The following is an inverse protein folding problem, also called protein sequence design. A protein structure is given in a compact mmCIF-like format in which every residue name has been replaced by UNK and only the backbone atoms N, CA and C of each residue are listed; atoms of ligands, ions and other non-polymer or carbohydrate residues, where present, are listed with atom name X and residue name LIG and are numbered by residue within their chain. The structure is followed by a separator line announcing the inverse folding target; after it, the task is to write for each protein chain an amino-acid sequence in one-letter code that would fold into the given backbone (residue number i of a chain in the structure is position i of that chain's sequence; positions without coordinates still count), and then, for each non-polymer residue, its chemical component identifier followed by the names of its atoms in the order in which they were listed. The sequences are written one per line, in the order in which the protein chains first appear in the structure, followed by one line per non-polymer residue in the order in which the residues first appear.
data_IF_894713345429
#
_entry.id   IF_894713345429
#
_cell.length_a   1.000
_cell.length_b   1.000
_cell.length_c   1.000
_cell.angle_alpha   90.00
_cell.angle_beta   90.00
_cell.angle_gamma   90.00
#
_symmetry.space_group_name_H-M   'P 1'
#
loop_
_entity.id
_entity.type
_entity.pdbx_description
1 polymer ?
#
# COMPACT_ATOMS: atom_id res chain seq x y z
N UNK A 1 16.20 40.84 27.00
CA UNK A 1 16.25 42.64 27.42
C UNK A 1 15.39 43.54 27.63
N UNK A 2 15.38 44.00 28.44
CA UNK A 2 14.49 45.01 28.21
C UNK A 2 14.76 46.21 27.72
N UNK A 3 13.93 46.63 26.40
CA UNK A 3 14.14 47.81 26.21
C UNK A 3 13.61 48.89 26.30
N UNK A 4 14.11 50.11 27.45
CA UNK A 4 13.95 51.30 27.73
C UNK A 4 13.59 52.42 26.64
N UNK A 5 12.41 52.58 27.14
CA UNK A 5 11.94 53.85 25.86
C UNK A 5 11.20 54.81 27.20
N UNK A 6 11.73 56.38 26.82
CA UNK A 6 11.45 57.53 27.50
C UNK A 6 9.90 57.83 26.91
N UNK A 7 9.38 58.17 28.45
CA UNK A 7 7.82 58.30 28.57
C UNK A 7 7.07 58.94 27.24
N UNK A 8 7.81 59.33 26.15
CA UNK A 8 6.74 60.58 25.30
C UNK A 8 6.82 59.16 23.78
N UNK A 9 7.49 58.39 23.47
CA UNK A 9 7.57 57.56 22.81
C UNK A 9 6.52 56.02 22.73
N UNK A 10 5.38 56.34 22.10
CA UNK A 10 4.91 54.75 21.46
C UNK A 10 5.15 54.13 20.46
N UNK A 11 5.69 53.17 20.81
CA UNK A 11 6.32 52.03 20.17
C UNK A 11 5.23 51.36 19.20
N UNK A 12 5.14 51.10 18.45
CA UNK A 12 4.29 50.69 17.41
C UNK A 12 5.30 50.02 16.76
N UNK A 13 4.40 48.38 17.13
CA UNK A 13 4.62 47.19 15.96
C UNK A 13 4.16 47.08 14.82
N UNK A 14 5.24 47.26 13.87
CA UNK A 14 4.39 47.33 12.52
C UNK A 14 3.74 45.77 11.95
N UNK A 15 2.82 45.44 12.32
CA UNK A 15 1.98 44.13 11.97
C UNK A 15 2.20 43.69 10.46
N UNK A 16 2.28 43.14 9.01
CA UNK A 16 2.47 42.78 8.52
C UNK A 16 1.35 43.45 7.65
N UNK A 17 1.30 43.80 6.49
CA UNK A 17 0.21 44.49 5.84
C UNK A 17 -0.53 43.55 5.30
N UNK A 18 -1.74 43.97 5.08
CA UNK A 18 -2.88 43.29 4.22
C UNK A 18 -2.61 42.92 3.05
N UNK A 19 -1.77 43.94 2.61
CA UNK A 19 -1.24 43.32 1.13
C UNK A 19 -0.11 42.54 0.99
N UNK A 20 0.58 42.15 1.88
CA UNK A 20 2.01 41.44 2.12
C UNK A 20 1.25 39.75 2.48
N UNK A 21 0.19 40.20 3.04
CA UNK A 21 -0.59 38.81 3.14
C UNK A 21 -1.22 37.92 1.73
N UNK A 22 -2.05 38.82 1.51
CA UNK A 22 -2.37 38.27 0.39
C UNK A 22 -1.13 37.95 -1.16
N UNK A 23 -0.46 38.70 -0.91
CA UNK A 23 0.99 37.91 -1.86
C UNK A 23 1.48 37.13 -1.25
N UNK A 24 1.68 36.58 -0.55
CA UNK A 24 1.98 35.40 -0.40
C UNK A 24 0.81 34.19 0.26
N UNK A 25 -0.50 34.93 -0.12
CA UNK A 25 -1.21 33.67 -0.92
C UNK A 25 -1.07 33.31 -2.23
N UNK A 26 -0.99 34.23 -3.00
CA UNK A 26 -0.90 34.37 -4.54
C UNK A 26 0.59 33.46 -4.85
N UNK A 27 1.27 33.29 -3.78
CA UNK A 27 2.47 32.43 -3.87
C UNK A 27 2.00 30.65 -4.04
N UNK A 28 1.46 30.48 -2.47
CA UNK A 28 0.99 29.52 -2.96
C UNK A 28 0.35 28.97 -3.70
N UNK A 29 -0.86 29.93 -4.26
CA UNK A 29 -1.56 29.43 -5.36
C UNK A 29 -0.83 29.14 -6.68
N UNK A 30 0.32 29.72 -6.93
CA UNK A 30 1.26 29.72 -7.81
C UNK A 30 1.83 28.09 -7.62
N UNK A 31 1.73 27.79 -6.46
CA UNK A 31 2.99 26.89 -6.52
C UNK A 31 1.54 25.52 -6.71
N UNK A 32 0.34 25.78 -6.41
CA UNK A 32 -0.66 24.89 -6.01
C UNK A 32 -0.96 24.43 -8.26
N UNK A 33 -0.80 25.38 -9.13
CA UNK A 33 -0.59 25.37 -9.96
C UNK A 33 0.26 25.09 -11.05
N UNK A 34 1.33 24.91 -10.11
CA UNK A 34 2.67 24.66 -10.95
C UNK A 34 2.59 22.79 -10.66
N UNK A 35 2.38 22.57 -9.51
CA UNK A 35 2.31 21.11 -8.63
C UNK A 35 1.22 20.24 -9.61
N UNK A 36 -0.02 20.86 -9.57
CA UNK A 36 -1.20 20.38 -10.64
C UNK A 36 -0.49 19.71 -11.77
N UNK A 37 0.35 20.96 -12.58
CA UNK A 37 0.91 20.44 -14.49
C UNK A 37 1.73 19.56 -13.74
N UNK A 38 2.50 18.88 -12.92
CA UNK A 38 3.26 17.84 -12.79
C UNK A 38 2.75 16.83 -12.29
N UNK A 39 1.63 16.52 -12.28
CA UNK A 39 0.73 15.54 -11.45
C UNK A 39 1.39 15.74 -10.11
N UNK A 40 1.48 16.55 -9.00
CA UNK A 40 2.18 16.36 -7.84
C UNK A 40 1.08 17.11 -7.09
N UNK A 41 0.38 15.99 -5.81
CA UNK A 41 -0.25 16.54 -4.86
C UNK A 41 0.25 17.54 -3.64
N UNK A 42 -0.62 18.78 -3.79
CA UNK A 42 0.47 19.38 -2.93
C UNK A 42 0.24 18.95 -1.34
N UNK A 43 0.01 17.50 -1.16
CA UNK A 43 -0.31 17.53 0.28
C UNK A 43 1.41 16.84 0.53
N UNK A 44 2.11 16.72 -0.80
CA UNK A 44 3.40 16.12 -0.33
C UNK A 44 4.47 17.42 -0.63
N UNK A 45 4.05 18.37 -1.22
CA UNK A 45 5.00 19.98 -0.87
C UNK A 45 4.99 20.64 0.18
N UNK A 46 3.25 20.68 1.10
CA UNK A 46 3.74 20.73 2.30
C UNK A 46 3.23 20.22 3.42
N UNK A 47 4.29 19.92 3.77
CA UNK A 47 4.43 19.13 5.37
C UNK A 47 3.61 19.59 6.46
N UNK A 48 3.11 20.89 6.57
CA UNK A 48 2.79 21.72 7.79
C UNK A 48 1.58 21.04 8.69
N UNK A 49 0.37 20.84 7.70
CA UNK A 49 -0.70 20.67 8.27
C UNK A 49 -1.46 18.81 7.83
N UNK A 50 -0.46 17.94 7.22
CA UNK A 50 -0.47 16.60 6.95
C UNK A 50 -0.93 15.73 7.83
N UNK A 51 -1.85 15.26 7.99
CA UNK A 51 -2.34 13.73 8.78
C UNK A 51 -1.44 12.55 8.13
N UNK A 52 -1.08 11.48 8.61
CA UNK A 52 -0.54 10.63 8.40
C UNK A 52 -0.91 9.93 6.96
N UNK A 53 -2.55 9.94 7.66
CA UNK A 53 -3.44 9.04 6.42
C UNK A 53 -3.51 9.66 5.46
N UNK A 54 -3.56 11.06 5.55
CA UNK A 54 -3.65 12.07 4.35
C UNK A 54 -2.43 11.62 3.05
N UNK A 55 -1.40 11.72 3.93
CA UNK A 55 0.05 11.56 2.94
C UNK A 55 0.17 10.38 2.40
N UNK A 56 -0.02 8.96 2.91
CA UNK A 56 -0.66 7.90 2.51
C UNK A 56 -1.36 7.71 1.30
N UNK A 57 -2.55 8.19 1.40
CA UNK A 57 -3.29 8.27 0.00
C UNK A 57 -2.81 9.36 -1.14
N UNK A 58 -2.18 10.56 -0.76
CA UNK A 58 -1.33 11.27 -1.84
C UNK A 58 -0.24 10.94 -2.14
N UNK A 59 0.49 9.70 -1.79
CA UNK A 59 1.80 9.39 -2.11
C UNK A 59 1.29 7.96 -3.22
N UNK A 60 -0.14 7.34 -2.52
CA UNK A 60 -0.66 6.52 -3.67
C UNK A 60 -1.17 6.97 -4.81
N UNK A 61 -1.84 7.85 -4.81
CA UNK A 61 -2.27 8.76 -5.68
C UNK A 61 -1.51 9.64 -6.99
N UNK A 62 -0.32 10.15 -6.01
CA UNK A 62 1.09 10.43 -6.69
C UNK A 62 1.82 8.81 -7.71
N UNK A 63 1.69 7.71 -7.00
CA UNK A 63 2.29 6.39 -7.68
C UNK A 63 1.44 6.06 -8.90
N UNK A 64 0.30 6.58 -8.70
CA UNK A 64 -0.99 5.44 -9.58
C UNK A 64 -1.17 6.68 -10.76
N UNK A 65 -1.20 8.12 -10.69
CA UNK A 65 -1.33 8.74 -11.42
C UNK A 65 -0.28 10.08 -12.14
N UNK A 66 0.78 9.93 -11.28
CA UNK A 66 1.89 10.72 -12.02
C UNK A 66 3.03 9.71 -12.54
N UNK A 67 3.39 8.72 -11.33
CA UNK A 67 4.62 7.96 -11.80
C UNK A 67 4.44 6.83 -12.62
N UNK A 68 3.37 6.23 -12.37
CA UNK A 68 3.20 4.94 -12.88
C UNK A 68 3.50 5.40 -15.13
N UNK A 69 2.47 6.14 -14.87
CA UNK A 69 2.33 6.41 -16.65
C UNK A 69 3.20 7.25 -17.33
N UNK A 70 4.61 7.71 -16.81
CA UNK A 70 5.64 8.30 -17.05
C UNK A 70 6.88 7.22 -17.50
N UNK A 71 6.38 6.25 -16.61
CA UNK A 71 7.94 5.01 -16.17
C UNK A 71 7.31 4.08 -17.33
N UNK A 72 5.51 3.81 -17.65
CA UNK A 72 5.07 2.88 -19.00
C UNK A 72 5.54 3.45 -20.09
N UNK A 73 5.47 4.80 -20.21
CA UNK A 73 5.92 4.87 -21.68
C UNK A 73 7.41 5.10 -21.65
N UNK A 74 8.10 5.26 -20.80
CA UNK A 74 9.90 4.92 -20.94
C UNK A 74 9.63 3.44 -21.31
N UNK A 75 8.91 2.94 -20.68
CA UNK A 75 9.07 1.29 -20.70
C UNK A 75 8.48 0.92 -22.26
N UNK A 76 7.33 1.22 -22.83
CA UNK A 76 6.86 0.88 -23.88
C UNK A 76 8.21 1.30 -24.89
N UNK A 77 8.82 2.42 -25.01
CA UNK A 77 10.12 3.13 -25.82
C UNK A 77 11.19 2.14 -25.52
N UNK A 78 11.50 1.78 -24.29
CA UNK A 78 12.69 0.94 -24.60
C UNK A 78 12.38 -0.40 -24.77
N UNK A 79 11.23 -0.78 -24.97
CA UNK A 79 10.59 -2.09 -25.63
C UNK A 79 10.86 -1.90 -27.39
N UNK A 80 9.99 -0.69 -27.16
CA UNK A 80 9.95 -0.83 -29.05
C UNK A 80 11.25 -0.20 -29.60
N UNK A 81 12.27 0.20 -29.18
CA UNK A 81 14.56 1.02 -29.22
C UNK A 81 15.09 -0.36 -29.09
N UNK A 82 15.08 -0.48 -27.77
CA UNK A 82 16.23 -1.13 -26.87
C UNK A 82 16.10 -3.02 -27.68
N UNK A 83 15.07 -3.41 -27.04
CA UNK A 83 14.68 -4.62 -27.19
C UNK A 83 15.13 -5.52 -28.48
N UNK A 84 14.41 -4.42 -29.64
CA UNK A 84 15.08 -4.97 -31.09
C UNK A 84 16.50 -5.16 -31.61
N UNK A 85 17.10 -4.48 -30.94
CA UNK A 85 18.42 -4.38 -30.91
C UNK A 85 19.08 -6.03 -30.60
N UNK A 86 18.41 -6.53 -29.49
CA UNK A 86 19.06 -8.01 -28.85
C UNK A 86 18.19 -8.99 -29.57
N UNK A 87 16.72 -8.89 -29.08
CA UNK A 87 16.23 -9.86 -29.78
C UNK A 87 15.01 -9.79 -30.25
N UNK A 88 15.01 -10.57 -31.74
CA UNK A 88 13.51 -10.33 -33.01
C UNK A 88 12.25 -10.89 -32.31
N UNK A 89 12.80 -12.01 -31.63
CA UNK A 89 12.07 -12.91 -31.59
C UNK A 89 10.49 -13.27 -30.31
N UNK A 90 10.32 -11.95 -29.95
CA UNK A 90 9.40 -11.66 -28.95
C UNK A 90 9.38 -12.08 -28.02
N UNK A 91 10.58 -12.81 -27.54
CA UNK A 91 11.04 -13.43 -26.17
C UNK A 91 11.35 -12.71 -24.67
N UNK A 92 12.04 -11.81 -25.24
CA UNK A 92 12.49 -10.65 -24.37
C UNK A 92 11.82 -9.62 -24.16
N UNK A 93 11.03 -8.79 -22.85
CA UNK A 93 10.44 -7.62 -23.01
C UNK A 93 10.76 -6.87 -21.47
N UNK A 94 11.05 -5.71 -21.55
CA UNK A 94 11.29 -5.32 -20.32
C UNK A 94 10.33 -4.88 -19.32
N UNK A 95 9.68 -5.54 -18.37
CA UNK A 95 8.65 -4.56 -17.75
C UNK A 95 9.72 -3.75 -15.80
N UNK A 96 9.11 -3.06 -15.74
CA UNK A 96 9.25 -2.03 -14.42
C UNK A 96 8.47 -2.95 -13.26
N UNK A 97 9.35 -2.89 -12.05
CA UNK A 97 8.01 -3.48 -10.91
C UNK A 97 7.24 -2.51 -10.58
N UNK A 98 5.89 -2.46 -10.16
CA UNK A 98 4.92 -1.59 -9.75
C UNK A 98 4.96 -0.47 -8.91
N UNK A 99 5.43 0.73 -9.08
CA UNK A 99 5.40 2.04 -7.97
C UNK A 99 4.25 2.21 -7.07
N UNK A 100 3.60 1.46 -7.62
CA UNK A 100 2.40 2.02 -6.38
C UNK A 100 2.59 0.90 -5.17
N UNK A 101 2.41 1.56 -3.61
CA UNK A 101 2.20 0.86 -2.76
C UNK A 101 1.48 0.06 -2.21
N UNK A 102 0.91 -1.36 -2.05
CA UNK A 102 0.69 -2.15 -1.46
C UNK A 102 -0.20 -1.72 -0.03
N UNK A 103 -1.62 -1.89 0.07
CA UNK A 103 -1.99 -1.81 1.31
C UNK A 103 -1.71 -3.15 1.96
N UNK A 104 -0.25 -3.16 2.35
CA UNK A 104 -0.02 -4.47 3.37
C UNK A 104 -0.91 -4.84 4.71
N UNK A 105 -1.75 -4.15 4.88
CA UNK A 105 -3.04 -4.10 6.50
C UNK A 105 -4.13 -4.56 5.95
N UNK A 106 -4.40 -4.18 4.25
CA UNK A 106 -5.76 -4.52 3.70
C UNK A 106 -5.32 -5.90 3.55
N UNK A 107 -4.77 -6.66 2.58
CA UNK A 107 -4.21 -7.61 1.95
C UNK A 107 -3.87 -8.43 3.83
N UNK A 108 -3.45 -8.10 4.59
CA UNK A 108 -3.55 -9.09 5.94
C UNK A 108 -5.04 -9.07 6.16
N UNK A 109 -5.52 -8.10 6.41
CA UNK A 109 -6.58 -8.40 6.56
C UNK A 109 -7.95 -8.70 6.06
N UNK A 110 -7.86 -8.86 4.53
CA UNK A 110 -8.47 -10.13 3.93
C UNK A 110 -8.25 -11.50 3.71
N UNK A 111 -6.67 -11.77 4.16
CA UNK A 111 -6.11 -12.93 3.80
C UNK A 111 -6.82 -13.80 5.12
N UNK A 112 -6.76 -12.84 6.38
CA UNK A 112 -7.39 -13.55 7.77
C UNK A 112 -8.64 -14.00 7.78
N UNK A 113 -9.63 -12.63 6.77
CA UNK A 113 -10.82 -12.63 7.08
C UNK A 113 -11.01 -14.10 6.06
N UNK A 114 -10.78 -14.23 4.60
CA UNK A 114 -10.63 -15.27 3.80
C UNK A 114 -10.40 -16.75 4.86
N UNK A 115 -9.33 -16.78 5.19
CA UNK A 115 -8.97 -18.23 6.21
C UNK A 115 -9.75 -18.37 7.02
N UNK A 116 -10.25 -17.24 8.26
CA UNK A 116 -11.32 -17.67 8.72
C UNK A 116 -12.63 -17.71 8.46
N UNK A 117 -13.33 -17.54 7.11
CA UNK A 117 -14.46 -17.63 6.52
C UNK A 117 -14.26 -18.96 5.98
N UNK A 118 -12.94 -19.90 6.16
CA UNK A 118 -12.70 -20.95 5.18
C UNK A 118 -13.00 -20.78 4.01
N UNK A 119 -13.04 -19.49 3.10
CA UNK A 119 -12.50 -19.58 1.67
C UNK A 119 -12.05 -19.68 1.01
N UNK A 120 -10.08 -19.72 1.41
CA UNK A 120 -8.94 -20.57 0.92
C UNK A 120 -8.32 -20.62 2.26
N UNK A 121 -7.49 -21.92 1.99
CA UNK A 121 -6.38 -22.48 2.66
C UNK A 121 -5.86 -21.48 3.32
N UNK A 122 -4.73 -21.79 4.41
CA UNK A 122 -3.77 -21.72 5.00
C UNK A 122 -2.55 -21.18 3.81
N UNK A 123 -2.29 -22.68 3.40
CA UNK A 123 -1.45 -22.42 1.80
C UNK A 123 -1.25 -21.46 1.22
N UNK A 124 -2.82 -20.96 0.51
CA UNK A 124 -3.09 -20.67 -0.46
C UNK A 124 -2.71 -18.81 0.08
N UNK A 125 -2.99 -18.72 1.61
CA UNK A 125 -2.71 -17.77 2.09
C UNK A 125 -1.61 -17.35 1.91
N UNK A 126 -0.31 -18.78 2.55
CA UNK A 126 0.70 -18.44 2.68
C UNK A 126 1.21 -17.66 0.93
N UNK A 127 0.93 -18.46 -0.30
CA UNK A 127 1.19 -18.38 -1.15
C UNK A 127 0.92 -16.84 -1.74
N UNK A 128 -0.20 -16.28 -1.39
CA UNK A 128 -0.86 -14.69 -1.50
C UNK A 128 0.33 -13.92 -1.04
N UNK A 129 0.93 -14.09 0.24
CA UNK A 129 1.73 -13.29 0.35
C UNK A 129 3.11 -13.44 0.44
N UNK A 130 3.53 -14.29 -0.81
CA UNK A 130 4.83 -14.74 -1.23
C UNK A 130 5.59 -15.71 -0.38
N UNK A 131 4.86 -16.94 0.46
CA UNK A 131 5.91 -17.53 1.20
C UNK A 131 5.40 -19.02 0.72
N UNK A 132 5.91 -19.90 1.22
CA UNK A 132 5.84 -21.38 0.30
C UNK A 132 4.83 -21.67 1.09
N UNK A 133 4.36 -23.13 0.56
CA UNK A 133 2.95 -23.58 1.11
C UNK A 133 4.22 -24.29 2.69
N UNK A 134 3.36 -24.80 3.70
CA UNK A 134 3.40 -25.66 4.50
C UNK A 134 3.16 -27.01 4.17
N UNK A 135 2.54 -27.51 3.79
CA UNK A 135 2.16 -28.59 2.83
C UNK A 135 1.67 -29.94 3.95
N UNK A 136 1.01 -30.84 4.06
CA UNK A 136 0.78 -31.59 4.80
C UNK A 136 -1.01 -31.27 5.58
N UNK A 137 -1.53 -31.48 6.63
CA UNK A 137 -2.76 -31.54 7.57
C UNK A 137 -2.80 -30.06 7.70
N UNK A 138 -1.89 -28.67 7.45
CA UNK A 138 -1.69 -27.74 7.79
C UNK A 138 -3.00 -26.91 6.60
N UNK A 139 -2.66 -27.45 5.21
CA UNK A 139 -3.47 -26.78 3.61
C UNK A 139 -4.46 -26.92 4.05
N UNK A 140 -5.65 -27.50 5.10
CA UNK A 140 -7.01 -27.00 5.02
C UNK A 140 -7.48 -25.87 5.97
N UNK A 141 -8.55 -25.81 5.36
CA UNK A 141 -9.09 -24.57 5.62
C UNK A 141 -9.82 -24.96 7.07
N UNK A 142 -9.31 -24.22 8.06
CA UNK A 142 -9.49 -24.66 10.11
C UNK A 142 -11.05 -24.59 10.04
N UNK A 143 -11.87 -25.89 10.15
CA UNK A 143 -13.05 -25.06 9.62
C UNK A 143 -13.46 -24.84 11.32
N UNK A 144 -14.36 -23.81 11.31
CA UNK A 144 -15.02 -23.63 12.32
C UNK A 144 -15.49 -23.87 13.51
N UNK A 145 -15.69 -26.00 13.21
CA UNK A 145 -16.30 -26.65 13.98
C UNK A 145 -15.47 -27.13 15.18
N UNK A 146 -15.98 -27.08 16.00
CA UNK A 146 -15.58 -27.25 17.75
C UNK A 146 -15.78 -29.51 17.00
N UNK A 147 -14.48 -30.26 16.48
CA UNK A 147 -14.96 -31.34 16.45
C UNK A 147 -14.74 -32.20 17.95
N UNK A 148 -16.07 -32.32 18.32
CA UNK A 148 -15.90 -33.11 19.52
C UNK A 148 -15.01 -34.68 18.95
N UNK A 149 -14.51 -34.71 19.89
CA UNK A 149 -13.46 -36.24 19.62
C UNK A 149 -14.78 -37.37 19.79
N UNK A 150 -15.13 -37.38 18.66
CA UNK A 150 -16.28 -39.17 19.24
C UNK A 150 -15.20 -40.00 18.95
N UNK A 151 -15.46 -40.72 20.53
CA UNK A 151 -14.28 -42.20 20.56
C UNK A 151 -14.81 -43.27 19.84
N UNK A 152 -13.22 -43.98 19.98
CA UNK A 152 -13.44 -45.04 18.87
C UNK A 152 -14.11 -46.27 19.30
N UNK A 153 -14.92 -46.89 18.73
CA UNK A 153 -15.61 -48.01 19.02
C UNK A 153 -14.79 -48.66 18.37
N UNK A 154 -14.48 -49.90 19.18
CA UNK A 154 -13.73 -51.04 19.17
C UNK A 154 -14.59 -52.12 18.71
N UNK A 155 -14.87 -52.55 17.42
CA UNK A 155 -15.52 -53.44 17.19
C UNK A 155 -14.61 -54.98 17.66
N UNK A 156 -14.79 -55.31 18.90
CA UNK A 156 -14.29 -57.08 18.87
C UNK A 156 -14.91 -58.12 17.99
N UNK A 157 -13.94 -58.51 16.90
CA UNK A 157 -14.29 -59.68 16.37
C UNK A 157 -13.98 -61.04 17.30
N UNK A 158 -15.00 -61.44 16.90
CA UNK A 158 -15.03 -62.95 17.90
C UNK A 158 -14.84 -63.75 16.75
N UNK A 159 -13.97 -64.66 16.58
CA UNK A 159 -13.53 -65.87 15.97
C UNK A 159 -14.62 -67.08 16.64
N UNK A 160 -15.51 -67.06 15.43
CA UNK A 160 -16.42 -68.12 15.32
C UNK A 160 -15.60 -69.34 14.93
N UNK A 161 -15.18 -69.80 15.79
CA UNK A 161 -14.46 -71.42 15.73
C UNK A 161 -15.26 -72.85 15.33
N UNK A 162 -15.30 -72.95 14.17
CA UNK A 162 -16.13 -74.50 14.17
C UNK A 162 -14.97 -75.31 13.61
N UNK A 163 -15.80 -76.56 14.33
CA UNK A 163 -15.00 -77.48 14.21
C UNK A 163 -15.80 -78.62 14.60
N UNK A 164 -17.03 -79.58 13.87
CA UNK A 164 -17.07 -80.60 14.24
C UNK A 164 -17.32 -81.64 12.94
#
# INVERSE_FOLDING_TARGET
EGRVVDEDFDLKTLGFSPRDMEYLNGRVWSLKEIAGAFNIPYSILDTSETKKATSELADKWYAKNGVLPRITRIQEKLNEQLVPMYDNSDRLFLMYDNPIPEDKEMLLKENTSYVQAGIISVDEARLNIGLSALGGDFALPKSGGSVKETEKVITEENEDDGDE
#
